data_IF_582566915280
#
_entry.id   IF_582566915280
#
_cell.length_a   1.000
_cell.length_b   1.000
_cell.length_c   1.000
_cell.angle_alpha   90.00
_cell.angle_beta   90.00
_cell.angle_gamma   90.00
#
_symmetry.space_group_name_H-M   'P 1'
#
loop_
_entity.id
_entity.type
_entity.pdbx_description
1 polymer ?
#
# COMPACT_ATOMS: atom_id res chain seq x y z
N UNK A 1 -18.73 -10.79 4.85
CA UNK A 1 -17.76 -10.86 3.95
C UNK A 1 -16.76 -9.41 4.88
N UNK A 2 -15.74 -9.30 5.11
CA UNK A 2 -15.29 -8.35 5.51
C UNK A 2 -14.26 -7.72 4.37
N UNK A 3 -14.12 -6.42 4.47
CA UNK A 3 -13.71 -5.26 3.99
C UNK A 3 -11.86 -4.87 4.33
N UNK A 4 -11.31 -5.80 3.84
CA UNK A 4 -9.47 -5.47 4.42
C UNK A 4 -8.75 -4.66 3.94
N UNK A 5 -8.37 -3.53 4.46
CA UNK A 5 -7.40 -2.45 3.89
C UNK A 5 -5.85 -2.81 4.23
N UNK A 6 -5.26 -2.91 3.42
CA UNK A 6 -3.17 -2.74 4.15
C UNK A 6 -2.63 -1.55 3.36
N UNK A 7 -2.04 -1.28 4.47
CA UNK A 7 -1.14 0.31 4.36
C UNK A 7 -0.05 -0.43 3.48
N UNK A 8 1.14 0.84 3.25
CA UNK A 8 2.54 0.30 2.86
C UNK A 8 2.73 -0.61 3.07
N UNK A 9 3.99 -1.41 1.92
CA UNK A 9 4.27 -2.53 2.30
C UNK A 9 6.02 -2.34 2.06
N UNK A 10 6.10 -1.87 1.33
CA UNK A 10 7.73 -1.17 1.23
C UNK A 10 8.80 -3.00 1.30
N UNK A 11 8.69 -3.16 0.36
CA UNK A 11 9.51 -4.80 0.63
C UNK A 11 9.30 -5.10 1.76
N UNK A 12 8.51 -5.10 2.53
CA UNK A 12 8.37 -5.97 4.45
C UNK A 12 7.48 -6.98 4.10
N UNK A 13 8.04 -8.10 3.53
CA UNK A 13 7.43 -9.55 3.49
C UNK A 13 6.89 -10.37 4.57
N UNK A 14 8.03 -10.43 5.43
CA UNK A 14 7.86 -10.86 6.72
C UNK A 14 7.15 -10.54 8.03
N UNK A 15 6.54 -8.82 7.14
CA UNK A 15 5.81 -8.35 8.16
C UNK A 15 4.07 -8.41 7.49
N UNK A 16 4.10 -8.54 6.12
CA UNK A 16 2.74 -8.88 5.54
C UNK A 16 2.67 -10.47 5.62
N UNK A 17 3.73 -11.41 5.70
CA UNK A 17 3.45 -12.61 5.91
C UNK A 17 2.88 -12.75 7.41
N UNK A 18 3.37 -12.07 8.17
CA UNK A 18 2.95 -11.90 10.16
C UNK A 18 1.08 -11.43 10.08
N UNK A 19 1.74 -10.20 9.17
CA UNK A 19 -0.37 -10.10 8.72
C UNK A 19 -1.06 -10.41 8.91
N UNK A 20 -0.84 -11.15 7.97
CA UNK A 20 -1.88 -11.41 7.33
C UNK A 20 -2.08 -13.23 7.85
N UNK A 21 -1.29 -13.58 8.46
CA UNK A 21 -1.63 -14.99 9.52
C UNK A 21 -2.70 -14.44 10.34
N UNK A 22 -2.13 -13.07 11.40
CA UNK A 22 -2.86 -12.46 12.20
C UNK A 22 -4.26 -12.32 11.96
N UNK A 23 -4.53 -11.44 10.71
CA UNK A 23 -5.99 -11.34 10.35
C UNK A 23 -6.58 -12.68 9.66
N UNK A 24 -6.16 -13.62 9.53
CA UNK A 24 -6.77 -14.58 8.84
C UNK A 24 -7.44 -14.56 8.13
N UNK A 25 -7.35 -14.28 6.93
CA UNK A 25 -8.57 -13.76 5.74
C UNK A 25 -9.16 -14.99 5.33
N UNK A 26 -10.38 -14.87 5.31
CA UNK A 26 -11.44 -15.76 4.53
C UNK A 26 -11.30 -15.66 3.74
N UNK A 27 -12.25 -17.15 2.84
CA UNK A 27 -12.54 -17.13 1.48
C UNK A 27 -13.27 -15.69 0.80
N UNK A 28 -14.29 -15.39 1.07
CA UNK A 28 -15.41 -14.31 1.24
C UNK A 28 -14.63 -12.96 1.80
N UNK A 29 -13.59 -12.43 2.31
CA UNK A 29 -13.37 -10.95 2.50
C UNK A 29 -12.52 -10.78 1.12
N UNK A 30 -12.63 -9.41 0.99
CA UNK A 30 -11.78 -8.75 -0.05
C UNK A 30 -10.79 -8.03 0.80
N UNK A 31 -9.68 -8.29 0.33
CA UNK A 31 -8.76 -7.33 0.47
C UNK A 31 -7.66 -6.56 -0.17
N UNK A 32 -7.53 -4.77 0.15
CA UNK A 32 -7.53 -4.26 -0.38
C UNK A 32 -6.06 -3.46 -0.29
N UNK A 33 -5.31 -3.50 -1.11
CA UNK A 33 -3.98 -3.21 -0.84
C UNK A 33 -3.66 -1.59 -1.07
N UNK A 34 -3.12 -1.04 -0.12
CA UNK A 34 -3.25 0.64 -0.50
C UNK A 34 -1.65 0.98 -1.42
N UNK A 35 -0.92 0.60 -2.29
CA UNK A 35 0.39 0.69 -2.52
C UNK A 35 1.68 0.52 -1.86
N UNK A 36 2.43 1.11 -2.92
CA UNK A 36 4.05 1.19 -2.19
C UNK A 36 4.05 -0.34 -2.16
N UNK A 37 4.57 -1.34 -2.74
CA UNK A 37 4.73 -2.42 -2.74
C UNK A 37 6.51 -2.59 -2.71
N UNK A 38 7.24 -1.77 -3.44
CA UNK A 38 8.56 -1.90 -3.41
C UNK A 38 9.04 -0.95 -2.58
N UNK A 39 10.76 -0.77 -2.79
CA UNK A 39 11.72 0.17 -2.64
C UNK A 39 11.58 0.35 -0.48
N UNK A 40 12.71 0.29 0.14
CA UNK A 40 13.29 0.68 1.19
C UNK A 40 13.42 -0.68 2.06
N UNK A 41 12.67 -1.53 1.98
CA UNK A 41 12.20 -2.89 2.59
C UNK A 41 13.37 -3.68 1.80
N UNK A 42 13.40 -5.15 2.73
CA UNK A 42 14.56 -5.87 2.15
C UNK A 42 14.31 -6.75 1.25
N UNK A 43 12.84 -7.28 0.55
CA UNK A 43 12.21 -8.03 0.04
C UNK A 43 10.91 -7.45 -0.78
N UNK A 44 11.52 -6.92 -1.63
CA UNK A 44 10.29 -5.96 -2.69
C UNK A 44 9.97 -7.38 -3.52
N UNK A 45 11.04 -8.57 -3.97
CA UNK A 45 10.56 -9.72 -5.01
C UNK A 45 9.48 -10.55 -4.32
N UNK A 46 9.64 -10.65 -3.38
CA UNK A 46 8.97 -11.98 -2.58
C UNK A 46 7.35 -10.88 -2.03
N UNK A 47 7.50 -9.98 -2.43
CA UNK A 47 5.98 -8.61 -2.10
C UNK A 47 5.13 -9.05 -3.21
N UNK A 48 5.95 -8.59 -3.95
CA UNK A 48 5.13 -9.12 -5.58
C UNK A 48 4.98 -10.16 -5.77
N UNK A 49 5.93 -11.44 -5.67
CA UNK A 49 4.87 -12.56 -5.54
C UNK A 49 3.60 -13.26 -4.63
N UNK A 50 4.40 -12.40 -3.10
CA UNK A 50 2.59 -12.61 -2.77
C UNK A 50 1.62 -12.34 -3.11
N UNK A 51 1.51 -10.87 -3.64
CA UNK A 51 0.49 -10.14 -4.06
C UNK A 51 -0.26 -10.56 -5.38
N UNK A 52 0.72 -10.76 -6.37
CA UNK A 52 0.58 -11.95 -7.31
C UNK A 52 -0.74 -13.49 -7.18
N UNK A 53 -0.12 -14.11 -6.25
CA UNK A 53 -0.48 -15.22 -5.68
C UNK A 53 -1.92 -14.96 -5.21
N UNK A 54 -1.99 -13.98 -4.10
CA UNK A 54 -3.12 -13.19 -3.59
C UNK A 54 -4.56 -12.83 -4.64
N UNK A 55 -4.09 -12.27 -5.35
CA UNK A 55 -4.34 -11.67 -6.71
C UNK A 55 -5.02 -12.55 -7.97
N UNK A 56 -4.31 -13.81 -7.83
CA UNK A 56 -5.02 -14.90 -8.88
C UNK A 56 -5.59 -16.00 -7.76
N UNK A 57 -6.14 -15.86 -6.93
CA UNK A 57 -7.07 -16.06 -5.27
C UNK A 57 -8.33 -15.70 -6.01
N UNK A 58 -8.63 -14.26 -6.56
CA UNK A 58 -9.54 -13.44 -6.39
C UNK A 58 -10.03 -12.73 -5.70
N UNK A 59 -9.04 -12.69 -4.59
CA UNK A 59 -9.27 -12.08 -3.50
C UNK A 59 -8.93 -10.39 -3.15
N UNK A 60 -7.90 -10.20 -3.61
CA UNK A 60 -6.73 -8.92 -3.83
C UNK A 60 -7.47 -7.96 -4.98
N UNK A 61 -8.08 -6.84 -4.35
CA UNK A 61 -7.49 -5.13 -5.20
C UNK A 61 -6.55 -4.75 -4.73
N UNK A 62 -5.80 -4.60 -5.73
CA UNK A 62 -3.87 -4.06 -5.53
C UNK A 62 -3.93 -2.54 -5.85
N UNK A 63 -3.54 -1.38 -5.19
CA UNK A 63 -3.44 -0.18 -5.91
C UNK A 63 -2.48 0.06 -5.91
N UNK A 64 -2.34 0.76 -6.97
CA UNK A 64 -0.97 1.68 -7.40
C UNK A 64 -0.30 2.89 -6.58
N UNK A 65 0.79 2.44 -5.91
CA UNK A 65 1.58 3.78 -5.18
C UNK A 65 2.71 4.71 -5.83
N UNK A 66 3.14 5.68 -5.31
CA UNK A 66 4.17 6.29 -6.35
C UNK A 66 5.42 5.47 -6.26
N UNK A 67 5.84 4.53 -5.05
CA UNK A 67 7.25 4.06 -5.40
C UNK A 67 6.86 3.19 -6.08
N UNK A 68 5.63 2.05 -6.63
CA UNK A 68 5.68 1.18 -7.48
C UNK A 68 5.16 2.36 -9.12
N UNK A 69 5.00 3.19 -9.04
CA UNK A 69 5.10 4.08 -10.23
C UNK A 69 6.21 4.08 -10.88
N UNK A 70 7.18 4.72 -9.57
CA UNK A 70 8.65 5.12 -9.59
C UNK A 70 9.82 3.68 -10.04
N UNK A 71 9.31 2.84 -9.75
CA UNK A 71 9.71 1.76 -10.22
C UNK A 71 9.43 0.90 -11.70
N UNK A 72 8.61 1.16 -12.18
CA UNK A 72 7.58 1.27 -13.61
C UNK A 72 8.74 1.96 -14.45
N UNK A 73 8.84 3.29 -14.36
CA UNK A 73 9.78 4.22 -14.85
C UNK A 73 10.71 3.90 -15.00
N UNK A 74 11.94 3.26 -13.52
CA UNK A 74 12.73 3.06 -13.87
C UNK A 74 13.52 1.54 -14.85
N UNK A 75 12.66 1.03 -14.98
CA UNK A 75 12.49 0.14 -16.17
C UNK A 75 13.08 0.56 -17.53
N UNK A 76 12.53 1.73 -17.81
CA UNK A 76 13.59 2.27 -19.23
C UNK A 76 14.21 3.34 -18.69
N UNK A 77 15.16 3.72 -17.34
CA UNK A 77 15.84 4.43 -16.94
C UNK A 77 16.00 4.56 -15.32
N UNK A 78 17.11 3.47 -14.91
CA UNK A 78 17.04 2.74 -13.80
C UNK A 78 18.21 3.36 -12.67
N UNK A 79 18.37 5.05 -13.27
CA UNK A 79 19.07 6.04 -12.86
C UNK A 79 18.04 7.24 -12.20
N UNK A 80 18.70 7.67 -11.26
CA UNK A 80 18.05 8.99 -10.52
C UNK A 80 17.46 8.90 -9.29
N UNK A 81 16.03 9.80 -8.97
CA UNK A 81 15.60 10.05 -7.56
C UNK A 81 15.10 8.54 -6.83
N UNK A 82 14.66 7.87 -7.97
CA UNK A 82 14.07 6.56 -7.26
C UNK A 82 15.01 5.86 -6.47
N UNK A 83 16.59 5.63 -6.99
CA UNK A 83 17.61 4.58 -5.99
C UNK A 83 17.48 5.51 -5.06
N UNK A 84 17.50 6.73 -4.44
CA UNK A 84 17.89 7.84 -3.10
C UNK A 84 16.60 7.33 -2.42
N UNK A 85 15.46 7.40 -3.16
CA UNK A 85 14.12 6.70 -1.93
C UNK A 85 13.68 5.39 -1.79
N UNK A 86 14.68 3.74 -2.16
CA UNK A 86 14.98 2.95 -1.60
C UNK A 86 14.68 2.23 -2.67
N UNK A 87 15.12 2.21 -4.09
CA UNK A 87 15.08 1.38 -5.41
C UNK A 87 15.99 0.73 -5.05
N UNK A 88 17.39 1.09 -4.36
CA UNK A 88 18.75 0.00 -4.14
C UNK A 88 18.09 -1.34 -3.58
N UNK A 89 17.00 -1.57 -2.41
CA UNK A 89 17.06 -2.23 -1.61
C UNK A 89 15.84 -2.90 -2.67
N UNK A 90 15.37 -2.24 -3.40
CA UNK A 90 14.22 -3.46 -4.49
C UNK A 90 15.43 -4.22 -5.40
N UNK A 91 16.05 -3.49 -5.90
CA UNK A 91 16.44 -4.39 -6.81
C UNK A 91 18.15 -5.22 -6.42
N UNK A 92 18.24 -4.87 -5.13
CA UNK A 92 19.07 -6.02 -3.96
C UNK A 92 18.04 -7.07 -3.82
N UNK A 93 17.06 -7.08 -3.78
CA UNK A 93 15.55 -8.12 -3.87
C UNK A 93 15.71 -9.15 -4.73
N UNK A 94 16.43 -8.59 -6.26
CA UNK A 94 16.20 -9.65 -7.25
C UNK A 94 17.82 -10.00 -7.61
N UNK A 95 18.63 -9.85 -6.97
CA UNK A 95 19.88 -10.49 -7.02
C UNK A 95 20.68 -9.47 -7.81
N UNK A 96 20.19 -8.29 -8.32
CA UNK A 96 20.58 -7.32 -9.36
C UNK A 96 21.22 -5.80 -8.46
N UNK A 97 22.18 -5.23 -9.51
CA UNK A 97 22.15 -3.68 -9.53
C UNK A 97 21.39 -2.94 -10.81
N UNK A 98 21.17 -2.29 -9.89
CA UNK A 98 20.10 -0.94 -10.84
C UNK A 98 20.87 -0.70 -12.02
N UNK A 99 21.05 -1.18 -13.08
CA UNK A 99 21.48 -0.92 -14.46
C UNK A 99 20.05 -1.70 -15.43
N UNK A 100 20.45 -1.11 -16.90
CA UNK A 100 19.45 -1.96 -17.87
C UNK A 100 19.83 -3.90 -17.80
N UNK A 101 20.65 -3.94 -17.77
CA UNK A 101 21.02 -5.58 -17.33
C UNK A 101 20.07 -5.94 -15.98
N UNK A 102 20.39 -4.91 -15.21
CA UNK A 102 19.73 -5.59 -13.82
C UNK A 102 18.15 -5.73 -13.70
N UNK A 103 17.63 -4.47 -14.82
CA UNK A 103 16.10 -4.64 -14.47
C UNK A 103 15.47 -6.18 -15.42
N UNK A 104 16.17 -6.26 -16.36
CA UNK A 104 16.18 -8.01 -17.00
C UNK A 104 15.76 -8.72 -15.90
N UNK A 105 16.27 -8.49 -14.69
CA UNK A 105 16.07 -9.96 -13.72
C UNK A 105 14.78 -9.94 -12.81
N UNK A 106 14.27 -8.86 -13.23
CA UNK A 106 12.63 -8.16 -12.45
C UNK A 106 12.27 -9.17 -13.20
N UNK A 107 11.01 -10.77 -13.15
CA UNK A 107 10.08 -10.81 -13.31
C UNK A 107 8.91 -10.54 -14.36
N UNK A 108 8.55 -10.79 -15.39
CA UNK A 108 7.91 -10.03 -16.43
C UNK A 108 6.29 -10.00 -15.37
N UNK A 109 6.21 -10.70 -14.70
CA UNK A 109 4.89 -11.31 -14.02
C UNK A 109 4.41 -10.08 -13.02
N UNK A 110 6.02 -8.85 -12.41
CA UNK A 110 5.84 -8.32 -11.94
C UNK A 110 5.41 -7.12 -12.66
N UNK A 111 5.96 -6.90 -13.79
CA UNK A 111 5.78 -5.58 -14.29
C UNK A 111 3.94 -6.00 -14.80
N UNK A 112 3.65 -6.92 -15.15
CA UNK A 112 2.55 -7.10 -15.79
C UNK A 112 1.58 -6.84 -14.68
N UNK A 113 1.96 -6.99 -13.50
CA UNK A 113 1.49 -7.16 -12.13
C UNK A 113 0.82 -5.49 -11.78
N UNK A 114 2.14 -4.75 -11.76
CA UNK A 114 2.28 -3.32 -11.29
C UNK A 114 1.42 -2.43 -12.45
N UNK A 115 2.15 -2.82 -14.03
CA UNK A 115 1.29 -1.71 -15.10
C UNK A 115 -0.09 -2.37 -15.38
N UNK A 116 -0.92 -3.56 -15.18
CA UNK A 116 -2.25 -4.11 -15.46
C UNK A 116 -3.17 -4.97 -14.60
N UNK A 117 -2.51 -4.85 -13.33
CA UNK A 117 -3.33 -5.42 -12.09
C UNK A 117 -3.64 -4.68 -11.46
N UNK A 118 -2.90 -3.63 -11.06
CA UNK A 118 -2.94 -2.65 -9.94
C UNK A 118 -3.98 -1.12 -10.76
N UNK A 119 -4.48 -0.79 -9.74
CA UNK A 119 -6.08 -0.23 -10.29
C UNK A 119 -5.69 1.20 -9.53
N UNK A 120 -5.79 2.69 -9.70
CA UNK A 120 -6.01 3.44 -9.20
C UNK A 120 -6.10 4.36 -7.90
N UNK A 121 -7.38 3.42 -8.23
CA UNK A 121 -8.42 3.63 -6.78
C UNK A 121 -9.24 2.72 -6.72
N UNK A 122 -9.84 2.09 -5.62
CA UNK A 122 -10.98 1.72 -5.17
C UNK A 122 -12.43 1.96 -4.56
N UNK A 123 -13.65 1.68 -4.50
CA UNK A 123 -14.76 2.15 -3.97
C UNK A 123 -15.84 1.24 -3.48
N UNK A 124 -16.47 0.80 -2.08
CA UNK A 124 -17.31 0.31 -1.61
C UNK A 124 -18.39 1.61 -1.85
N UNK A 125 -20.01 0.55 -1.03
CA UNK A 125 -20.77 1.49 -0.43
C UNK A 125 -20.68 2.72 0.50
N UNK A 126 -19.56 2.75 1.55
CA UNK A 126 -19.17 3.22 2.44
C UNK A 126 -17.81 4.22 2.27
N UNK A 127 -16.90 3.26 1.39
CA UNK A 127 -15.45 3.39 1.57
C UNK A 127 -14.88 3.67 0.63
N UNK A 128 -13.96 4.90 0.25
CA UNK A 128 -13.12 4.92 -1.00
C UNK A 128 -11.47 4.53 -0.68
N UNK A 129 -10.92 4.10 -1.53
CA UNK A 129 -9.52 3.67 -1.43
C UNK A 129 -8.73 4.28 -2.61
N UNK A 130 -7.74 5.27 -2.02
CA UNK A 130 -6.51 5.78 -2.86
C UNK A 130 -5.00 5.53 -1.90
N UNK A 131 -4.32 5.71 -2.87
CA UNK A 131 -2.65 5.31 -2.27
C UNK A 131 -2.40 7.09 -1.51
N UNK A 132 -2.71 8.17 -2.02
CA UNK A 132 -2.35 9.63 -0.96
C UNK A 132 -3.37 10.10 -0.97
N UNK A 133 -4.23 11.02 -1.79
CA UNK A 133 -5.34 11.43 -1.23
C UNK A 133 -6.24 11.89 -2.88
N UNK A 134 -7.34 12.65 -2.21
CA UNK A 134 -8.64 12.76 -3.20
C UNK A 134 -8.86 14.49 -3.17
N UNK A 135 -9.07 15.03 -4.71
CA UNK A 135 -9.91 16.37 -4.30
C UNK A 135 -11.81 15.90 -4.03
N UNK A 136 -11.31 16.53 -3.08
CA UNK A 136 -12.95 16.23 -2.10
C UNK A 136 -14.27 16.54 -3.07
N UNK A 137 -14.39 17.65 -4.10
CA UNK A 137 -15.53 17.93 -5.10
C UNK A 137 -15.28 17.30 -6.31
N UNK A 138 -14.18 16.28 -6.82
CA UNK A 138 -14.17 15.65 -8.48
C UNK A 138 -14.58 14.60 -7.85
N UNK A 139 -15.23 13.60 -8.43
CA UNK A 139 -15.25 12.18 -8.40
C UNK A 139 -14.24 11.46 -9.00
N UNK A 140 -14.31 10.63 -8.24
CA UNK A 140 -12.54 9.56 -8.34
C UNK A 140 -12.20 9.23 -9.82
N UNK A 141 -13.29 8.91 -10.86
CA UNK A 141 -12.78 9.19 -12.14
C UNK A 141 -12.18 10.77 -12.52
N UNK A 142 -12.05 11.22 -12.35
CA UNK A 142 -11.61 12.37 -12.99
C UNK A 142 -10.56 12.67 -11.88
N UNK A 143 -9.85 12.13 -11.03
CA UNK A 143 -9.03 12.28 -9.92
C UNK A 143 -7.66 12.47 -10.68
N UNK A 144 -6.71 13.44 -10.68
CA UNK A 144 -5.41 13.61 -11.69
C UNK A 144 -4.67 12.16 -10.89
N UNK A 145 -3.88 11.37 -11.33
CA UNK A 145 -2.53 10.44 -10.50
C UNK A 145 -1.85 10.61 -9.66
N UNK A 146 -1.56 12.49 -9.88
CA UNK A 146 -0.65 13.19 -9.05
C UNK A 146 -1.45 13.08 -7.74
N UNK A 147 -2.77 13.58 -7.75
CA UNK A 147 -3.55 13.60 -5.96
C UNK A 147 -3.59 12.26 -6.03
N UNK A 148 -3.62 11.54 -6.44
CA UNK A 148 -3.64 9.73 -5.99
C UNK A 148 -2.74 9.02 -5.60
N UNK A 149 -2.17 9.33 -5.98
CA UNK A 149 -0.42 9.06 -5.60
C UNK A 149 1.10 9.64 -4.77
N UNK A 150 0.75 11.15 -4.84
CA UNK A 150 1.59 11.82 -4.56
C UNK A 150 1.45 12.97 -3.33
N UNK A 151 -0.23 13.33 -3.65
CA UNK A 151 -0.55 14.34 -2.52
C UNK A 151 -0.53 13.59 -1.00
N UNK A 152 -0.02 14.42 0.19
CA UNK A 152 -0.02 14.01 1.38
C UNK A 152 -1.42 14.25 1.96
N UNK A 153 -1.85 13.29 2.92
CA UNK A 153 -3.21 14.03 3.99
C UNK A 153 -2.44 14.81 4.88
N UNK A 154 -3.10 15.77 4.58
CA UNK A 154 -2.86 17.51 5.06
C UNK A 154 -3.87 17.70 6.33
N UNK A 155 -4.93 17.83 5.37
CA UNK A 155 -6.04 18.23 5.99
C UNK A 155 -7.68 17.66 5.41
N UNK A 156 -8.08 16.51 5.59
CA UNK A 156 -9.02 16.13 4.73
C UNK A 156 -10.34 16.86 4.67
N UNK A 157 -10.83 16.89 3.57
CA UNK A 157 -12.29 17.92 4.00
C UNK A 157 -13.04 16.08 3.54
N UNK A 158 -14.43 16.27 3.96
CA UNK A 158 -15.50 15.36 3.27
C UNK A 158 -15.42 15.14 1.78
N UNK A 159 -15.12 14.06 0.95
CA UNK A 159 -15.29 13.61 -0.81
C UNK A 159 -16.91 14.08 -0.57
N UNK A 160 -17.52 14.27 -2.11
CA UNK A 160 -18.81 14.97 -2.56
C UNK A 160 -19.53 13.34 -2.53
N UNK A 161 -18.72 12.43 -2.38
CA UNK A 161 -19.36 10.79 -2.02
C UNK A 161 -20.42 10.56 -0.87
N UNK A 162 -19.66 11.57 -0.19
CA UNK A 162 -20.27 10.96 1.45
C UNK A 162 -18.91 10.21 2.06
N UNK A 163 -18.57 9.03 1.20
CA UNK A 163 -17.17 8.32 1.54
C UNK A 163 -16.57 8.16 2.21
N UNK A 164 -16.34 7.62 2.98
CA UNK A 164 -14.92 7.94 3.89
C UNK A 164 -13.18 7.43 3.46
N UNK A 165 -12.16 8.67 2.91
CA UNK A 165 -11.65 7.86 2.00
C UNK A 165 -10.37 6.88 3.19
N UNK A 166 -10.00 5.88 2.51
CA UNK A 166 -8.79 5.17 3.52
C UNK A 166 -7.49 4.55 1.98
N UNK A 167 -6.56 6.07 3.06
CA UNK A 167 -5.36 5.99 2.20
C UNK A 167 -3.68 5.81 3.06
N UNK A 168 -3.07 5.39 2.53
CA UNK A 168 -1.03 5.24 2.05
C UNK A 168 -0.31 6.84 3.20
N UNK A 169 0.36 6.42 1.84
CA UNK A 169 1.47 7.59 1.56
C UNK A 169 1.98 8.36 2.79
N UNK A 170 0.96 8.92 3.92
CA UNK A 170 1.08 9.82 4.70
C UNK A 170 1.91 9.63 5.75
N UNK A 171 2.91 8.82 5.94
CA UNK A 171 3.53 8.08 7.40
C UNK A 171 3.36 8.56 8.51
N UNK A 172 2.87 7.61 9.38
CA UNK A 172 2.50 8.25 10.99
C UNK A 172 3.59 8.04 12.24
N UNK A 173 4.64 8.85 11.67
CA UNK A 173 5.41 8.68 12.76
C UNK A 173 5.11 7.99 14.20
N UNK A 174 4.06 7.99 14.82
CA UNK A 174 3.45 7.39 16.05
C UNK A 174 3.36 5.57 15.55
N UNK A 175 3.53 5.23 14.38
CA UNK A 175 3.25 3.97 14.46
C UNK A 175 1.69 3.42 14.48
N UNK A 176 0.71 4.00 14.91
CA UNK A 176 -0.87 4.35 14.77
C UNK A 176 -1.35 4.73 13.28
N UNK A 177 -2.74 3.90 12.92
CA UNK A 177 -3.61 4.69 12.18
C UNK A 177 -3.94 6.13 12.55
N UNK A 178 -4.35 6.72 11.62
CA UNK A 178 -4.79 8.61 11.74
C UNK A 178 -6.37 8.09 11.39
N UNK A 179 -7.13 8.48 12.32
CA UNK A 179 -8.78 8.81 12.01
C UNK A 179 -9.07 10.13 12.38
N UNK A 180 -9.87 10.48 10.94
CA UNK A 180 -9.74 12.22 10.89
C UNK A 180 -11.41 12.22 10.91
N UNK A 181 -11.90 11.46 10.94
CA UNK A 181 -13.61 10.75 10.75
C UNK A 181 -13.43 10.91 9.31
N UNK A 182 -13.82 11.71 8.70
CA UNK A 182 -13.63 11.74 6.99
C UNK A 182 -12.48 10.71 5.82
N UNK A 183 -11.62 11.31 7.11
CA UNK A 183 -10.26 10.01 5.69
C UNK A 183 -9.78 9.35 7.19
N UNK A 184 -9.34 8.16 6.95
CA UNK A 184 -7.99 7.36 7.68
C UNK A 184 -6.95 7.03 6.83
N UNK A 185 -5.79 7.22 7.29
CA UNK A 185 -4.42 7.23 6.66
C UNK A 185 -4.39 5.82 7.64
N UNK A 186 -3.39 4.46 7.19
CA UNK A 186 -2.89 3.46 7.83
C UNK A 186 -1.74 3.19 7.03
N UNK A 187 -0.86 3.90 6.72
CA UNK A 187 0.41 4.22 6.80
C UNK A 187 1.35 4.50 7.74
N UNK A 188 1.81 3.42 8.75
CA UNK A 188 2.51 3.05 10.13
C UNK A 188 3.65 2.89 9.76
N UNK A 189 4.30 3.32 8.71
CA UNK A 189 6.26 2.98 8.44
C UNK A 189 6.77 1.61 8.49
N UNK A 190 6.29 1.20 8.12
CA UNK A 190 6.62 -1.10 8.23
C UNK A 190 8.14 -0.92 8.22
N UNK A 191 9.02 0.16 6.88
CA UNK A 191 10.33 0.26 6.56
C UNK A 191 11.31 0.21 8.15
N UNK A 192 10.73 1.13 8.97
CA UNK A 192 11.04 2.20 9.82
C UNK A 192 11.65 1.40 10.85
N UNK A 193 12.60 1.16 11.94
CA UNK A 193 12.56 0.18 12.80
C UNK A 193 11.93 0.22 13.46
N UNK A 194 11.03 0.92 14.51
CA UNK A 194 9.84 0.80 15.01
C UNK A 194 8.39 0.76 13.94
N UNK A 195 8.57 0.78 13.11
CA UNK A 195 7.44 0.74 11.84
C UNK A 195 6.80 -0.61 12.14
N UNK A 196 5.30 0.13 11.61
CA UNK A 196 4.16 -1.30 11.68
C UNK A 196 3.59 -1.06 10.29
N UNK A 197 3.34 -2.72 10.03
CA UNK A 197 2.28 -2.34 8.45
C UNK A 197 0.68 -2.95 8.91
N UNK A 198 -0.14 -1.91 8.75
CA UNK A 198 -1.31 -1.89 9.32
C UNK A 198 -2.41 -2.66 8.53
N UNK A 199 -2.89 -3.61 9.02
CA UNK A 199 -4.43 -3.66 8.33
C UNK A 199 -5.86 -3.63 8.86
N UNK A 200 -6.81 -2.51 8.01
CA UNK A 200 -7.57 -2.02 8.86
C UNK A 200 -9.12 -3.02 8.40
N UNK A 201 -9.96 -3.41 8.92
CA UNK A 201 -11.74 -3.47 9.09
C UNK A 201 -11.79 -2.78 8.79
N UNK A 202 -12.46 -2.28 7.83
CA UNK A 202 -13.08 -0.54 7.79
C UNK A 202 -14.10 -0.61 7.94
N UNK A 203 -15.24 -2.00 8.62
CA UNK A 203 -16.32 -2.04 9.00
C UNK A 203 -17.03 -1.70 10.22
N UNK A 204 -15.86 -2.03 10.62
CA UNK A 204 -15.68 -2.27 12.60
C UNK A 204 -14.60 -1.14 12.88
N UNK A 205 -13.65 -0.67 12.04
CA UNK A 205 -12.17 0.14 12.81
C UNK A 205 -11.38 -0.96 13.77
N UNK A 206 -11.55 -2.33 13.81
CA UNK A 206 -10.40 -2.91 14.17
C UNK A 206 -9.52 -2.81 13.16
N UNK A 207 -8.19 -2.80 13.78
CA UNK A 207 -7.00 -2.98 13.35
C UNK A 207 -5.84 -4.00 13.49
N UNK A 208 -5.14 -4.83 12.56
CA UNK A 208 -4.03 -5.20 12.97
C UNK A 208 -2.84 -5.12 12.72
N UNK A 209 -1.33 -5.18 13.18
CA UNK A 209 -0.43 -4.65 13.24
C UNK A 209 0.81 -5.64 13.12
N UNK A 210 1.80 -6.04 12.08
CA UNK A 210 2.49 -6.86 12.14
C UNK A 210 4.20 -5.90 11.92
N UNK A 211 5.17 -6.11 12.51
CA UNK A 211 6.26 -5.49 12.02
C UNK A 211 7.15 -6.78 11.20
N UNK A 212 8.70 -6.03 10.80
CA UNK A 212 9.95 -7.21 10.04
C UNK A 212 10.53 -7.89 10.88
N UNK A 213 9.99 -7.78 12.55
CA UNK A 213 11.02 -9.01 13.91
C UNK A 213 9.97 -9.69 13.82
N UNK A 214 8.63 -9.68 13.43
CA UNK A 214 7.34 -10.95 13.06
C UNK A 214 6.78 -10.41 14.63
N UNK A 215 6.58 -9.99 15.25
CA UNK A 215 5.98 -9.05 16.42
C UNK A 215 4.71 -8.55 15.68
N UNK A 216 3.42 -9.00 16.21
CA UNK A 216 2.04 -8.55 16.02
C UNK A 216 1.37 -8.05 17.11
N UNK A 217 0.44 -7.05 16.85
CA UNK A 217 -0.16 -5.99 17.91
C UNK A 217 -1.46 -6.17 17.07
N UNK A 218 -2.64 -5.73 18.11
CA UNK A 218 -4.14 -5.25 17.17
C UNK A 218 -4.80 -4.42 18.09
N UNK A 219 -5.59 -3.61 17.63
CA UNK A 219 -6.56 -2.06 18.43
C UNK A 219 -7.67 -1.86 17.73
N UNK A 220 -8.41 -0.94 18.01
CA UNK A 220 -9.12 -0.03 17.25
C UNK A 220 -9.07 1.14 16.98
N UNK A 221 -9.84 1.84 15.91
CA UNK A 221 -9.48 3.31 15.77
C UNK A 221 -10.33 4.40 16.82
N UNK A 222 -9.44 5.16 17.35
CA UNK A 222 -9.90 5.87 18.73
C UNK A 222 -11.42 6.59 17.62
N UNK A 223 -12.53 7.35 18.30
CA UNK A 223 -13.38 8.32 18.34
C UNK A 223 -13.08 9.68 17.49
N UNK A 224 -12.99 9.54 16.33
CA UNK A 224 -12.04 10.93 15.65
C UNK A 224 -12.34 12.26 16.33
N UNK A 225 -11.28 12.66 16.54
CA UNK A 225 -11.40 14.08 17.56
C UNK A 225 -11.88 15.02 16.68
#
# INVERSE_FOLDING_TARGET
MRVLAVGDIHGCLKALDTLLAAVAPRPEDLIITLGDYTDRGPDSRGVLDRLIALHAGGRLVALRGNHDEMFLEARADPAGMWLAVGGRETMESYDAFPTADGMLRVPEAHWEFLEEKCVDWYETATHLFVHGNVYPDLPLAEQPTSMLYWEKLTAPVAHVSGKIMVCGHTRQKNGLPLDLGTAVCIDTGVYEPDGWLTCLEVGTGRYWQANERGEQRAGHLGPAK
#
